data_IF_296820618750
#
_entry.id   IF_296820618750
#
_cell.length_a   1.000
_cell.length_b   1.000
_cell.length_c   1.000
_cell.angle_alpha   90.00
_cell.angle_beta   90.00
_cell.angle_gamma   90.00
#
_symmetry.space_group_name_H-M   'P 1'
#
loop_
_entity.id
_entity.type
_entity.pdbx_description
1 polymer ?
#
# COMPACT_ATOMS: atom_id res chain seq x y z
N UNK A 1 3.85 -21.54 6.38
CA UNK A 1 3.40 -20.44 5.74
C UNK A 1 3.04 -20.59 4.05
N UNK A 2 2.09 -20.17 3.61
CA UNK A 2 1.50 -20.00 2.45
C UNK A 2 3.01 -18.86 1.49
N UNK A 3 3.54 -19.66 0.51
CA UNK A 3 4.02 -18.81 -0.43
C UNK A 3 3.18 -18.22 -1.62
N UNK A 4 2.10 -18.52 -1.93
CA UNK A 4 1.42 -17.78 -2.88
C UNK A 4 0.88 -16.27 -2.56
N UNK A 5 0.72 -15.45 -3.15
CA UNK A 5 0.62 -14.26 -2.62
C UNK A 5 -0.96 -13.59 -2.95
N UNK A 6 -1.98 -14.68 -3.50
CA UNK A 6 -3.28 -14.70 -3.35
C UNK A 6 -3.74 -15.19 -2.03
N UNK A 7 -2.98 -16.44 -1.74
CA UNK A 7 -3.59 -17.07 -0.52
C UNK A 7 -3.06 -15.94 0.58
N UNK A 8 -2.16 -15.41 1.03
CA UNK A 8 -1.56 -14.58 1.48
C UNK A 8 -2.71 -13.18 1.53
N UNK A 9 -2.72 -12.64 0.74
CA UNK A 9 -4.20 -11.62 0.60
C UNK A 9 -5.40 -11.80 0.98
N UNK A 10 -5.91 -13.24 0.41
CA UNK A 10 -7.27 -13.49 0.66
C UNK A 10 -7.53 -14.24 1.56
N UNK A 11 -6.17 -14.53 2.77
CA UNK A 11 -7.03 -15.27 4.08
C UNK A 11 -6.00 -14.30 5.50
N UNK A 12 -5.37 -13.03 4.90
CA UNK A 12 -5.31 -12.19 5.52
C UNK A 12 -3.71 -12.20 6.25
N UNK A 13 -3.40 -12.50 5.73
CA UNK A 13 -1.79 -13.23 6.21
C UNK A 13 -0.67 -11.46 5.34
N UNK A 14 -1.13 -10.98 4.81
CA UNK A 14 -0.42 -9.39 4.46
C UNK A 14 -1.42 -8.62 5.40
N UNK A 15 -2.49 -8.89 5.98
CA UNK A 15 -3.27 -8.21 6.86
C UNK A 15 -2.48 -8.01 8.61
N UNK A 16 -1.54 -9.25 8.98
CA UNK A 16 -0.97 -9.03 10.01
C UNK A 16 1.01 -8.71 10.10
N UNK A 17 0.83 -7.75 10.43
CA UNK A 17 1.81 -6.88 10.98
C UNK A 17 2.62 -7.15 11.91
N UNK A 18 2.05 -8.44 13.16
CA UNK A 18 2.80 -9.18 14.11
C UNK A 18 3.44 -10.44 13.45
N UNK A 19 4.10 -10.66 13.72
CA UNK A 19 5.20 -12.08 12.82
C UNK A 19 4.30 -13.14 14.10
N UNK A 20 3.73 -12.97 15.38
CA UNK A 20 3.16 -14.38 15.83
C UNK A 20 1.45 -14.47 15.05
N UNK A 21 0.92 -13.40 14.67
CA UNK A 21 -0.37 -13.02 14.51
C UNK A 21 -0.40 -14.27 12.93
N UNK A 22 0.39 -14.23 12.56
CA UNK A 22 0.36 -15.17 11.47
C UNK A 22 0.51 -16.76 11.93
N UNK A 23 1.09 -16.85 12.66
CA UNK A 23 0.88 -18.43 12.98
C UNK A 23 -0.67 -18.45 13.79
N UNK A 24 -1.11 -17.85 14.44
CA UNK A 24 -2.52 -17.79 14.94
C UNK A 24 -3.77 -17.65 13.49
N UNK A 25 -3.36 -17.48 12.72
CA UNK A 25 -3.56 -17.04 11.25
C UNK A 25 -3.52 -18.64 10.79
N UNK A 26 -2.56 -19.33 10.23
CA UNK A 26 -1.96 -21.02 10.29
C UNK A 26 -2.80 -21.83 11.04
N UNK A 27 -2.70 -21.87 12.38
CA UNK A 27 -3.13 -22.63 13.48
C UNK A 27 -5.05 -22.70 13.47
N UNK A 28 -5.48 -21.30 12.95
CA UNK A 28 -7.02 -21.09 12.56
C UNK A 28 -7.45 -22.39 11.47
N UNK A 29 -6.76 -22.08 10.07
CA UNK A 29 -6.68 -23.04 9.17
C UNK A 29 -6.36 -24.38 9.07
N UNK A 30 -5.44 -24.54 10.06
CA UNK A 30 -5.02 -25.91 10.35
C UNK A 30 -6.24 -26.82 11.23
N UNK A 31 -6.65 -26.02 11.87
CA UNK A 31 -7.65 -26.27 12.58
C UNK A 31 -9.25 -26.80 12.16
N UNK A 32 -9.27 -25.68 11.13
CA UNK A 32 -10.36 -25.83 9.97
C UNK A 32 -10.16 -27.39 9.23
N UNK A 33 -9.19 -27.08 8.33
CA UNK A 33 -8.79 -28.54 7.34
C UNK A 33 -8.36 -29.80 8.02
N UNK A 34 -7.61 -29.66 9.10
CA UNK A 34 -6.97 -31.19 9.58
C UNK A 34 -7.76 -31.94 10.70
N UNK A 35 -8.67 -30.79 11.38
CA UNK A 35 -9.12 -31.11 12.93
C UNK A 35 -10.81 -31.40 12.27
N UNK A 36 -11.14 -29.87 11.81
CA UNK A 36 -12.68 -30.12 11.21
C UNK A 36 -12.74 -31.13 9.84
N UNK A 37 -12.06 -31.50 9.33
CA UNK A 37 -11.99 -32.19 7.51
C UNK A 37 -12.79 -31.18 7.09
N UNK A 38 -13.02 -30.08 7.16
CA UNK A 38 -13.27 -29.05 6.39
C UNK A 38 -12.87 -29.23 4.57
N UNK A 39 -13.20 -28.97 3.65
CA UNK A 39 -12.36 -28.98 2.26
C UNK A 39 -12.39 -27.14 2.18
N UNK A 40 -10.53 -27.31 1.91
CA UNK A 40 -10.42 -25.80 1.16
C UNK A 40 -10.92 -25.11 0.93
N UNK A 41 -11.59 -26.08 -0.77
CA UNK A 41 -12.50 -24.99 -1.11
C UNK A 41 -13.55 -24.57 -0.84
N UNK A 42 -14.12 -25.38 0.40
CA UNK A 42 -15.58 -24.70 0.66
C UNK A 42 -15.22 -23.56 1.30
N UNK A 43 -13.91 -23.67 2.09
CA UNK A 43 -13.78 -22.04 2.73
C UNK A 43 -13.22 -21.03 1.85
N UNK A 44 -12.47 -21.37 0.57
CA UNK A 44 -12.35 -20.39 -0.02
C UNK A 44 -13.69 -20.13 -0.75
N UNK A 45 -14.42 -20.63 -0.99
CA UNK A 45 -15.95 -19.95 -1.34
C UNK A 45 -16.38 -19.18 -0.61
N UNK A 46 -16.39 -19.23 0.65
CA UNK A 46 -16.70 -18.55 1.94
C UNK A 46 -16.22 -17.05 1.97
N UNK A 47 -14.55 -17.14 1.40
CA UNK A 47 -13.83 -16.06 1.36
C UNK A 47 -14.20 -15.08 0.26
N UNK A 48 -14.39 -16.02 -0.91
CA UNK A 48 -15.16 -15.14 -2.43
C UNK A 48 -16.40 -14.66 -1.94
N UNK A 49 -17.12 -15.22 -1.24
CA UNK A 49 -18.78 -14.81 -0.62
C UNK A 49 -18.43 -13.35 0.38
N UNK A 50 -17.02 -12.98 0.69
CA UNK A 50 -17.08 -12.02 1.82
C UNK A 50 -17.59 -12.24 3.18
N UNK A 51 -17.75 -14.05 3.49
CA UNK A 51 -18.05 -14.32 4.52
C UNK A 51 -17.43 -15.30 5.21
N UNK A 52 -15.95 -15.44 5.44
CA UNK A 52 -14.93 -15.95 5.40
C UNK A 52 -15.14 -15.82 7.48
N UNK A 53 -15.19 -14.52 7.85
CA UNK A 53 -15.18 -14.48 9.52
C UNK A 53 -16.44 -15.43 9.69
N UNK A 54 -17.64 -15.53 9.25
CA UNK A 54 -18.65 -16.23 9.67
C UNK A 54 -18.41 -17.76 9.27
N UNK A 55 -17.89 -18.17 8.52
CA UNK A 55 -17.57 -19.48 8.23
C UNK A 55 -16.32 -20.12 9.02
N UNK A 56 -15.34 -19.33 9.72
CA UNK A 56 -14.62 -19.39 10.83
C UNK A 56 -15.37 -19.76 12.35
N UNK A 57 -16.30 -18.40 12.53
CA UNK A 57 -16.84 -18.52 13.75
C UNK A 57 -17.75 -19.56 13.97
N UNK A 58 -18.56 -20.53 13.01
CA UNK A 58 -19.31 -21.40 12.50
C UNK A 58 -18.98 -22.83 12.99
N UNK A 59 -17.51 -22.70 12.33
CA UNK A 59 -16.76 -23.99 12.51
C UNK A 59 -16.39 -23.80 14.19
N UNK A 60 -15.91 -23.01 14.87
CA UNK A 60 -14.83 -22.41 16.37
C UNK A 60 -16.17 -22.46 17.35
N UNK A 61 -17.26 -22.05 17.01
CA UNK A 61 -18.10 -21.98 18.12
C UNK A 61 -19.14 -23.10 18.49
N UNK A 62 -19.18 -24.56 17.36
CA UNK A 62 -19.65 -25.47 16.91
C UNK A 62 -18.64 -26.68 18.04
N UNK A 63 -17.43 -25.87 18.72
CA UNK A 63 -16.87 -27.18 19.35
C UNK A 63 -16.87 -26.59 20.43
N UNK A 64 -17.28 -27.85 21.68
CA UNK A 64 -16.91 -27.28 23.62
C UNK A 64 -16.23 -25.94 23.60
N UNK A 65 -16.55 -24.62 24.41
CA UNK A 65 -15.95 -24.05 25.00
C UNK A 65 -14.17 -23.67 25.21
N UNK A 66 -14.22 -24.84 26.22
CA UNK A 66 -13.12 -25.61 26.87
C UNK A 66 -11.86 -25.92 25.71
N UNK A 67 -12.42 -26.24 24.57
CA UNK A 67 -11.45 -26.78 23.30
C UNK A 67 -11.45 -26.10 22.35
N UNK A 68 -11.96 -25.15 22.06
CA UNK A 68 -11.52 -23.60 20.95
C UNK A 68 -10.25 -23.65 20.92
N UNK A 69 -9.43 -23.26 21.70
CA UNK A 69 -7.93 -23.28 21.95
C UNK A 69 -7.77 -21.29 21.66
N UNK A 70 -6.76 -21.18 22.12
CA UNK A 70 -5.96 -19.80 21.97
C UNK A 70 -6.25 -18.90 20.60
N UNK A 71 -5.89 -19.74 19.80
CA UNK A 71 -6.19 -19.16 18.20
C UNK A 71 -7.35 -18.33 18.30
N UNK A 72 -8.41 -19.24 18.48
CA UNK A 72 -9.78 -18.69 18.25
C UNK A 72 -10.12 -18.08 19.40
N UNK A 73 -9.87 -17.23 20.27
CA UNK A 73 -9.69 -16.13 21.02
C UNK A 73 -8.97 -15.02 20.45
N UNK A 74 -7.88 -15.05 19.81
CA UNK A 74 -7.47 -14.12 19.50
C UNK A 74 -7.72 -13.92 17.88
N UNK A 75 -8.46 -15.04 17.19
CA UNK A 75 -9.39 -14.54 16.39
C UNK A 75 -10.42 -13.22 16.02
N UNK A 76 -10.89 -13.50 17.97
CA UNK A 76 -12.31 -12.97 17.67
C UNK A 76 -12.17 -11.38 18.11
N UNK A 77 -10.81 -11.17 18.72
CA UNK A 77 -9.95 -9.76 18.92
C UNK A 77 -9.69 -9.35 17.21
N UNK A 78 -8.82 -9.92 16.23
CA UNK A 78 -8.91 -10.13 14.92
C UNK A 78 -9.47 -10.30 13.67
N UNK A 79 -10.39 -9.90 13.88
CA UNK A 79 -11.40 -10.43 12.53
C UNK A 79 -11.59 -9.06 11.19
N UNK A 80 -11.26 -8.11 11.98
CA UNK A 80 -10.38 -7.15 10.57
C UNK A 80 -9.33 -7.84 9.92
N UNK A 81 -8.46 -8.81 10.20
CA UNK A 81 -7.61 -9.30 9.33
C UNK A 81 -8.14 -10.34 8.02
N UNK A 82 -9.51 -10.76 8.09
CA UNK A 82 -10.17 -11.20 7.15
C UNK A 82 -11.55 -10.87 6.71
N UNK A 83 -11.79 -9.64 7.27
CA UNK A 83 -13.08 -9.08 6.44
C UNK A 83 -12.07 -9.01 4.99
N UNK A 84 -13.78 -8.64 3.96
CA UNK A 84 -13.72 -8.22 2.47
C UNK A 84 -13.04 -6.92 2.45
N UNK A 85 -12.04 -6.54 1.13
CA UNK A 85 -11.72 -5.46 1.53
C UNK A 85 -12.90 -4.41 0.79
N UNK A 86 -12.81 -3.39 1.25
CA UNK A 86 -13.94 -1.97 1.21
C UNK A 86 -14.17 -1.70 -0.39
N UNK A 87 -13.46 -2.17 -1.10
CA UNK A 87 -12.89 -2.15 -2.97
C UNK A 87 -12.63 -3.45 -3.40
N UNK A 88 -12.97 -3.41 -4.79
CA UNK A 88 -12.85 -4.33 -5.79
C UNK A 88 -10.66 -3.72 -6.07
N UNK A 89 -9.96 -4.77 -5.40
CA UNK A 89 -8.60 -4.53 -6.11
C UNK A 89 -8.49 -5.03 -7.48
N UNK A 90 -8.76 -3.89 -8.47
CA UNK A 90 -8.32 -4.08 -9.85
C UNK A 90 -6.75 -3.89 -9.83
N UNK A 91 -6.61 -3.04 -9.00
CA UNK A 91 -4.62 -2.89 -8.56
C UNK A 91 -4.34 -3.87 -9.19
N UNK A 92 -4.30 -5.31 -8.55
CA UNK A 92 -3.55 -6.64 -8.85
C UNK A 92 -3.57 -7.06 -9.92
N UNK A 93 -4.39 -6.93 -10.99
CA UNK A 93 -4.56 -7.58 -12.40
C UNK A 93 -2.80 -7.36 -13.12
N UNK A 94 -2.45 -8.88 -13.03
CA UNK A 94 -1.16 -9.33 -13.42
C UNK A 94 -0.65 -9.03 -14.18
N UNK A 95 0.63 -8.05 -14.24
CA UNK A 95 0.76 -7.57 -16.03
C UNK A 95 1.45 -8.97 -16.08
N UNK A 96 0.58 -9.88 -17.47
CA UNK A 96 0.75 -10.56 -18.02
C UNK A 96 1.98 -10.31 -18.93
N UNK A 97 1.82 -11.72 -19.82
CA UNK A 97 3.17 -11.93 -21.01
C UNK A 97 2.90 -10.66 -21.94
N UNK A 98 1.39 -10.68 -22.06
CA UNK A 98 0.36 -9.72 -23.02
C UNK A 98 1.12 -7.99 -22.92
N UNK A 99 0.79 -7.61 -21.41
CA UNK A 99 1.22 -6.43 -20.69
C UNK A 99 2.52 -6.31 -21.33
N UNK A 100 3.01 -7.51 -21.28
CA UNK A 100 4.93 -6.89 -21.26
C UNK A 100 5.49 -7.17 -22.43
N UNK A 101 4.51 -7.85 -23.87
CA UNK A 101 4.75 -7.61 -24.87
C UNK A 101 4.43 -6.23 -25.95
N UNK A 102 3.27 -5.53 -25.51
CA UNK A 102 2.79 -4.44 -25.79
C UNK A 102 3.39 -3.19 -24.86
N UNK A 103 4.11 -3.70 -23.98
CA UNK A 103 4.67 -2.08 -23.33
C UNK A 103 6.06 -2.51 -24.17
N UNK A 104 6.28 -3.17 -24.00
CA UNK A 104 8.45 -3.46 -24.46
C UNK A 104 7.85 -2.83 -26.31
N UNK A 105 6.77 -3.61 -27.09
CA UNK A 105 6.63 -2.59 -28.22
C UNK A 105 6.70 -0.96 -28.42
N UNK A 106 5.58 -0.75 -27.21
CA UNK A 106 5.38 0.94 -26.90
C UNK A 106 6.66 1.48 -26.55
N UNK A 107 7.72 1.26 -25.98
CA UNK A 107 8.86 1.36 -25.58
C UNK A 107 9.91 1.45 -26.95
N UNK A 108 9.74 0.81 -28.28
CA UNK A 108 10.54 0.92 -29.24
C UNK A 108 10.92 -0.04 -29.32
N UNK A 109 10.58 -1.42 -28.51
CA UNK A 109 11.38 -2.65 -28.55
C UNK A 109 10.85 -3.57 -29.54
N UNK A 110 11.80 -4.38 -30.23
CA UNK A 110 11.31 -5.08 -31.67
C UNK A 110 9.75 -5.97 -31.57
N UNK A 111 9.08 -5.91 -32.46
CA UNK A 111 7.78 -6.96 -32.41
C UNK A 111 8.37 -8.36 -33.15
N UNK A 112 9.52 -8.79 -33.46
CA UNK A 112 10.48 -10.25 -33.52
C UNK A 112 10.78 -10.56 -32.28
N UNK A 113 10.66 -9.66 -31.00
CA UNK A 113 10.92 -10.44 -29.99
C UNK A 113 10.16 -11.03 -28.70
N UNK A 114 10.82 -12.89 -28.19
CA UNK A 114 9.95 -13.82 -27.86
C UNK A 114 9.97 -12.84 -26.28
N UNK A 115 8.95 -13.58 -25.87
CA UNK A 115 8.76 -13.14 -24.39
C UNK A 115 9.93 -13.63 -23.26
N UNK A 116 10.56 -14.58 -23.64
CA UNK A 116 11.46 -14.93 -23.15
C UNK A 116 12.55 -13.99 -22.96
N UNK A 117 13.08 -13.60 -24.06
CA UNK A 117 14.53 -12.88 -24.86
C UNK A 117 13.92 -11.08 -24.09
N UNK A 118 12.31 -10.79 -23.97
CA UNK A 118 12.08 -9.58 -23.30
C UNK A 118 12.70 -10.02 -22.16
N UNK A 119 11.87 -10.45 -21.63
CA UNK A 119 12.27 -10.93 -19.77
C UNK A 119 13.78 -11.03 -19.85
N UNK A 120 14.59 -11.84 -20.20
CA UNK A 120 16.30 -11.91 -20.64
C UNK A 120 16.93 -9.83 -20.67
N UNK A 121 16.04 -9.55 -21.36
CA UNK A 121 16.76 -8.02 -21.71
C UNK A 121 16.51 -7.12 -20.57
N UNK A 122 15.18 -7.41 -19.96
CA UNK A 122 14.58 -6.27 -18.47
C UNK A 122 15.50 -6.72 -17.81
N UNK A 123 15.94 -7.88 -17.27
CA UNK A 123 16.91 -8.47 -16.15
C UNK A 123 17.54 -7.72 -15.88
N UNK A 124 18.33 -7.24 -16.78
CA UNK A 124 19.44 -6.58 -16.78
C UNK A 124 19.65 -4.65 -16.28
N UNK A 125 18.44 -4.95 -16.24
CA UNK A 125 17.81 -3.45 -16.14
C UNK A 125 18.06 -2.90 -15.04
N UNK A 126 18.89 -1.62 -14.41
CA UNK A 126 18.79 -0.54 -13.23
C UNK A 126 16.97 -1.12 -12.12
N UNK A 127 16.37 -0.73 -11.33
CA UNK A 127 15.99 -1.30 -10.35
C UNK A 127 14.65 0.19 -10.94
N UNK A 128 14.93 1.20 -11.17
CA UNK A 128 14.60 2.27 -11.22
C UNK A 128 13.86 2.29 -12.72
N UNK A 129 14.38 2.19 -13.47
CA UNK A 129 14.40 1.61 -15.08
C UNK A 129 13.12 0.46 -15.31
N UNK A 130 13.51 -0.41 -14.23
CA UNK A 130 11.97 -1.67 -13.88
C UNK A 130 10.99 -1.06 -13.65
N UNK A 131 10.67 -0.01 -12.91
CA UNK A 131 9.61 0.91 -12.14
C UNK A 131 9.09 1.76 -12.86
N UNK A 132 9.83 2.43 -14.34
CA UNK A 132 9.48 3.21 -15.42
C UNK A 132 8.60 2.23 -16.25
N UNK A 133 9.45 1.57 -16.17
CA UNK A 133 8.85 0.52 -17.24
C UNK A 133 7.28 -0.38 -17.11
N UNK A 134 7.24 -0.79 -15.68
CA UNK A 134 6.37 -1.37 -15.76
C UNK A 134 4.67 -0.27 -14.87
N UNK A 135 5.51 1.14 -15.24
CA UNK A 135 4.45 2.17 -14.60
C UNK A 135 4.04 2.80 -16.12
N UNK A 136 4.80 2.48 -17.09
CA UNK A 136 4.39 2.30 -18.67
C UNK A 136 2.95 1.04 -18.82
N UNK A 137 3.21 0.22 -18.70
CA UNK A 137 2.34 -1.16 -19.11
C UNK A 137 0.86 -0.98 -18.11
N UNK A 138 1.27 -0.51 -16.88
CA UNK A 138 -0.36 0.55 -16.30
C UNK A 138 -0.60 1.13 -16.83
N UNK A 139 0.09 2.49 -17.52
CA UNK A 139 -0.47 3.47 -18.33
C UNK A 139 -1.45 3.45 -19.35
N UNK A 140 -0.62 1.89 -20.20
CA UNK A 140 -1.52 1.64 -21.18
C UNK A 140 -2.43 0.82 -21.29
N UNK A 141 -3.37 0.43 -19.82
CA UNK A 141 -3.81 -0.16 -19.56
C UNK A 141 -5.34 0.31 -19.34
N UNK A 142 -6.43 -0.12 -19.93
CA UNK A 142 -7.69 0.58 -20.29
C UNK A 142 -8.05 0.52 -18.73
N UNK A 143 -9.34 1.93 -18.76
CA UNK A 143 -9.67 1.37 -17.13
C UNK A 143 -8.80 1.39 -16.06
N UNK A 144 -7.84 1.16 -15.68
CA UNK A 144 -6.81 0.96 -14.90
C UNK A 144 -6.80 2.14 -13.88
N UNK A 145 -6.86 1.81 -12.48
CA UNK A 145 -6.50 3.20 -11.82
C UNK A 145 -6.04 2.49 -10.21
N UNK A 146 -4.79 3.37 -10.21
CA UNK A 146 -3.75 2.94 -9.27
C UNK A 146 -4.19 3.46 -7.75
N UNK A 147 -4.38 2.30 -7.18
CA UNK A 147 -4.46 2.31 -5.83
C UNK A 147 -3.34 2.62 -4.29
N UNK A 148 -3.37 2.99 -3.17
CA UNK A 148 -2.46 2.93 -2.46
C UNK A 148 -1.46 1.34 -2.17
N UNK A 149 -2.29 0.56 -2.60
CA UNK A 149 -1.45 -0.74 -2.73
C UNK A 149 -0.33 -1.20 -3.25
N UNK A 150 -0.27 -0.60 -4.35
CA UNK A 150 0.73 -0.35 -5.20
C UNK A 150 1.87 0.76 -5.03
N UNK A 151 3.36 0.59 -4.99
CA UNK A 151 4.09 1.23 -4.85
C UNK A 151 4.66 2.34 -6.23
N UNK A 152 4.20 1.94 -7.37
CA UNK A 152 3.69 3.06 -8.36
C UNK A 152 2.87 4.05 -7.93
N UNK A 153 1.96 4.19 -7.33
CA UNK A 153 1.32 5.23 -6.50
C UNK A 153 1.69 6.32 -5.32
N UNK A 154 2.96 5.97 -4.79
CA UNK A 154 3.82 6.89 -3.68
C UNK A 154 5.27 7.22 -5.06
N UNK A 155 5.59 6.31 -5.92
CA UNK A 155 6.38 6.58 -7.17
C UNK A 155 6.25 7.40 -7.55
N UNK A 156 5.51 7.74 -8.63
CA UNK A 156 4.93 8.43 -9.46
C UNK A 156 3.84 10.06 -8.97
N UNK A 157 3.81 9.96 -7.75
CA UNK A 157 3.62 11.23 -6.91
C UNK A 157 2.00 11.15 -6.75
N UNK A 158 1.16 10.08 -7.26
CA UNK A 158 -0.33 9.79 -7.07
C UNK A 158 -1.03 10.15 -5.85
N UNK A 159 0.02 9.77 -4.76
CA UNK A 159 0.37 9.88 -3.17
C UNK A 159 0.01 11.77 -2.93
N UNK A 160 0.41 12.49 -3.58
CA UNK A 160 0.06 13.74 -3.27
C UNK A 160 -1.20 14.52 -3.65
N UNK A 161 -2.15 14.09 -4.65
CA UNK A 161 -3.19 14.18 -5.23
C UNK A 161 -4.42 13.98 -4.43
N UNK A 162 -5.20 15.19 -4.11
CA UNK A 162 -5.93 15.88 -3.02
C UNK A 162 -7.62 14.58 -3.19
N UNK A 163 -8.18 14.77 -4.75
CA UNK A 163 -8.91 13.92 -4.86
C UNK A 163 -8.89 13.02 -6.54
N UNK A 164 -9.58 12.49 -6.16
CA UNK A 164 -10.36 11.43 -8.00
C UNK A 164 -9.63 12.56 -9.06
N UNK A 165 -10.29 13.69 -9.66
CA UNK A 165 -9.97 14.59 -10.36
C UNK A 165 -8.69 15.27 -10.40
N UNK A 166 -7.56 15.02 -9.48
CA UNK A 166 -6.45 15.34 -9.52
C UNK A 166 -5.77 13.87 -9.84
N UNK A 167 -6.09 12.79 -9.63
CA UNK A 167 -5.49 11.71 -10.16
C UNK A 167 -5.83 11.09 -11.30
N UNK A 168 -6.87 11.44 -11.87
CA UNK A 168 -7.24 11.25 -13.42
C UNK A 168 -6.01 12.34 -14.36
N UNK A 169 -6.40 13.65 -13.81
CA UNK A 169 -5.40 14.83 -14.49
C UNK A 169 -3.82 14.13 -14.94
N UNK A 170 -3.42 14.27 -13.34
CA UNK A 170 -2.14 13.30 -13.23
C UNK A 170 -1.45 12.17 -14.20
N UNK A 171 -2.47 11.04 -13.95
CA UNK A 171 -2.62 9.96 -14.85
C UNK A 171 -3.01 10.75 -16.29
N UNK A 172 -3.61 11.52 -16.97
CA UNK A 172 -3.71 11.95 -18.10
C UNK A 172 -2.58 12.48 -18.86
N UNK A 173 -2.10 13.31 -17.95
CA UNK A 173 -0.13 14.06 -18.94
C UNK A 173 0.58 12.83 -18.06
N UNK A 174 0.99 12.01 -17.16
CA UNK A 174 1.30 11.12 -17.91
C UNK A 174 1.29 10.21 -19.32
N UNK A 175 0.45 9.85 -19.47
CA UNK A 175 -0.34 9.47 -20.47
C UNK A 175 0.15 9.80 -22.43
N UNK A 176 0.26 11.59 -21.87
CA UNK A 176 0.87 12.37 -22.86
C UNK A 176 2.18 12.81 -23.04
N UNK A 177 2.73 12.52 -21.87
CA UNK A 177 4.53 12.35 -21.80
C UNK A 177 4.69 10.83 -22.53
N UNK A 178 4.64 10.10 -21.86
CA UNK A 178 5.23 8.58 -22.48
C UNK A 178 4.44 8.58 -23.91
N UNK A 179 4.03 9.29 -24.18
CA UNK A 179 3.27 9.23 -26.01
C UNK A 179 4.36 9.90 -27.16
N UNK A 180 4.67 11.20 -26.18
CA UNK A 180 5.48 12.27 -26.68
C UNK A 180 7.06 12.27 -26.81
N UNK A 181 7.53 11.43 -25.87
CA UNK A 181 9.11 11.76 -25.18
C UNK A 181 9.49 10.14 -25.34
N UNK A 182 10.75 9.67 -25.87
CA UNK A 182 10.83 8.68 -25.35
C UNK A 182 10.89 7.66 -24.49
N UNK A 183 11.20 6.27 -24.09
CA UNK A 183 11.10 5.50 -22.66
C UNK A 183 12.60 5.96 -22.00
N UNK A 184 13.65 6.20 -22.50
CA UNK A 184 14.97 6.57 -21.79
C UNK A 184 14.71 8.02 -21.58
N UNK A 185 14.23 8.87 -22.16
CA UNK A 185 13.42 10.02 -22.16
C UNK A 185 12.68 10.39 -20.26
N UNK A 186 11.75 9.45 -20.59
CA UNK A 186 11.16 9.51 -19.32
C UNK A 186 11.65 9.24 -18.15
N UNK A 187 12.55 7.88 -18.52
CA UNK A 187 13.46 6.78 -17.23
C UNK A 187 14.64 8.08 -17.12
N UNK A 188 14.96 8.54 -17.35
CA UNK A 188 15.99 9.55 -17.17
C UNK A 188 15.79 11.15 -16.13
N UNK A 189 14.25 11.00 -16.60
CA UNK A 189 13.62 12.09 -16.10
C UNK A 189 13.71 11.86 -14.36
N UNK A 190 12.90 10.48 -14.67
CA UNK A 190 12.45 9.76 -13.27
C UNK A 190 13.80 9.42 -12.50
N UNK A 191 14.47 8.80 -12.75
CA UNK A 191 16.23 8.50 -12.00
C UNK A 191 16.89 9.57 -11.38
N UNK A 192 16.84 10.83 -12.25
CA UNK A 192 16.95 12.36 -11.53
C UNK A 192 16.02 13.46 -10.80
N UNK A 193 14.89 12.71 -10.64
CA UNK A 193 14.28 13.69 -10.22
C UNK A 193 13.57 14.61 -10.46
N UNK A 194 13.46 14.77 -11.92
CA UNK A 194 13.47 15.59 -13.03
C UNK A 194 11.70 15.61 -13.72
N UNK A 195 11.05 14.71 -13.37
CA UNK A 195 10.06 14.80 -14.02
C UNK A 195 8.47 15.53 -13.71
N UNK A 196 8.53 16.46 -12.81
CA UNK A 196 8.45 17.72 -12.81
C UNK A 196 8.77 19.05 -13.97
N UNK A 197 10.28 19.05 -14.55
CA UNK A 197 11.04 19.51 -15.39
C UNK A 197 9.88 19.18 -16.47
N UNK A 198 10.38 17.90 -16.52
CA UNK A 198 9.64 17.22 -18.35
C UNK A 198 8.27 17.88 -18.49
N UNK A 199 7.91 17.50 -17.58
CA UNK A 199 6.11 17.83 -17.83
C UNK A 199 5.78 19.50 -17.97
N UNK A 200 7.00 20.36 -17.42
CA UNK A 200 6.69 21.78 -17.75
C UNK A 200 7.29 22.04 -19.19
N UNK A 201 8.33 21.19 -19.84
CA UNK A 201 8.72 21.36 -21.17
C UNK A 201 7.84 21.12 -22.07
N UNK A 202 7.06 20.08 -21.70
CA UNK A 202 5.88 19.97 -22.56
C UNK A 202 4.40 20.07 -22.71
N UNK A 203 4.22 21.55 -21.82
CA UNK A 203 3.07 22.19 -21.57
C UNK A 203 2.38 21.73 -20.58
N UNK A 204 2.36 20.64 -19.78
CA UNK A 204 1.45 20.13 -18.68
C UNK A 204 2.11 20.31 -17.58
N UNK A 205 2.34 21.86 -17.22
CA UNK A 205 3.43 21.69 -15.65
C UNK A 205 2.17 21.16 -14.34
N UNK A 206 3.41 20.39 -13.49
CA UNK A 206 2.64 19.50 -12.10
C UNK A 206 2.37 20.98 -11.23
N UNK A 207 1.02 21.28 -11.47
CA UNK A 207 0.63 22.64 -9.97
C UNK A 207 0.97 22.15 -8.33
N UNK A 208 0.38 20.94 -8.13
CA UNK A 208 -0.02 20.70 -6.84
C UNK A 208 1.39 20.32 -6.10
N UNK A 209 1.65 21.52 -4.82
CA UNK A 209 3.30 20.98 -4.07
C UNK A 209 3.25 19.64 -3.50
N UNK A 210 2.29 19.29 -3.22
CA UNK A 210 1.86 17.78 -2.58
C UNK A 210 2.54 16.86 -3.89
N UNK A 211 2.30 16.59 -4.74
CA UNK A 211 2.45 16.41 -5.88
C UNK A 211 4.48 16.73 -6.20
N UNK A 212 4.82 17.67 -6.04
CA UNK A 212 5.93 18.03 -6.47
C UNK A 212 6.96 17.66 -5.40
N UNK A 213 6.33 17.86 -3.82
CA UNK A 213 7.19 17.00 -2.85
C UNK A 213 7.25 15.92 -3.12
N UNK A 214 7.01 15.04 -3.64
CA UNK A 214 7.10 13.81 -3.81
C UNK A 214 8.09 13.23 -5.27
N UNK A 215 7.30 14.05 -6.36
CA UNK A 215 8.33 13.83 -7.08
C UNK A 215 10.13 14.47 -7.50
N UNK A 216 10.20 15.36 -6.69
CA UNK A 216 11.54 15.74 -6.53
C UNK A 216 12.14 15.43 -5.25
N UNK A 217 11.89 14.30 -4.32
CA UNK A 217 12.52 13.83 -3.93
C UNK A 217 13.26 12.61 -4.66
N UNK A 218 14.58 12.24 -4.10
CA UNK A 218 15.69 11.26 -4.96
C UNK A 218 14.55 10.01 -5.05
N UNK A 219 14.49 9.24 -5.80
CA UNK A 219 13.64 8.04 -6.08
C UNK A 219 13.72 6.86 -4.60
N UNK A 220 12.86 6.80 -3.96
CA UNK A 220 13.34 6.11 -2.72
C UNK A 220 13.46 6.79 -1.40
N UNK A 221 13.83 8.00 -1.27
CA UNK A 221 14.20 8.63 -0.32
C UNK A 221 12.41 9.95 0.30
N UNK A 222 11.34 9.16 -0.47
CA UNK A 222 10.66 10.12 0.22
C UNK A 222 9.95 9.85 1.63
N UNK A 223 10.22 11.50 2.19
CA UNK A 223 9.36 11.57 3.52
C UNK A 223 8.48 10.14 4.48
N UNK A 224 8.92 9.87 5.46
CA UNK A 224 8.16 8.95 5.87
C UNK A 224 6.58 8.97 6.15
N UNK A 225 5.94 10.03 5.41
CA UNK A 225 4.50 10.32 6.07
C UNK A 225 3.96 9.90 4.67
N UNK A 226 4.83 10.12 3.38
CA UNK A 226 4.07 9.46 2.25
C UNK A 226 3.47 7.85 2.16
N UNK A 227 4.85 7.38 2.99
CA UNK A 227 4.79 6.08 3.55
C UNK A 227 3.44 5.54 4.76
N UNK A 228 3.58 6.60 5.63
CA UNK A 228 2.81 6.64 6.84
C UNK A 228 0.73 6.80 5.77
N UNK A 229 0.81 7.62 4.59
CA UNK A 229 -0.24 7.85 3.66
C UNK A 229 -0.70 6.95 3.20
N UNK A 230 0.46 6.04 2.24
CA UNK A 230 0.00 4.94 1.52
C UNK A 230 -0.46 3.29 2.34
N UNK A 231 0.18 3.30 3.97
CA UNK A 231 -0.33 2.42 4.92
C UNK A 231 -0.99 2.45 5.32
N UNK A 232 -1.99 3.92 5.71
CA UNK A 232 -3.60 4.25 6.31
C UNK A 232 -4.19 3.66 5.30
N UNK A 233 -4.28 4.31 3.77
CA UNK A 233 -5.10 3.89 2.90
C UNK A 233 -5.23 2.70 2.04
N UNK A 234 -3.75 2.32 1.94
CA UNK A 234 -3.64 0.44 1.67
C UNK A 234 -4.07 -0.01 2.30
N UNK A 235 -4.84 -1.48 1.80
CA UNK A 235 -5.46 -2.69 2.31
C UNK A 235 -4.85 -3.86 2.70
N UNK A 236 -3.40 -3.77 2.03
CA UNK A 236 -2.37 -5.20 1.99
C UNK A 236 -0.55 -4.13 2.53
N UNK A 237 -1.06 -3.15 2.55
CA UNK A 237 0.28 -2.30 2.95
C UNK A 237 0.79 -2.80 4.37
N UNK A 238 2.27 -3.50 4.27
CA UNK A 238 2.84 -3.58 5.27
C UNK A 238 3.66 -2.68 6.06
N UNK A 239 3.67 -2.63 7.46
CA UNK A 239 4.20 -1.74 7.89
C UNK A 239 5.42 -1.26 7.98
N UNK A 240 6.03 -0.20 7.37
CA UNK A 240 7.43 -0.10 6.77
C UNK A 240 8.27 0.37 8.16
N UNK A 241 9.94 0.13 8.53
CA UNK A 241 10.11 0.83 9.89
C UNK A 241 9.91 2.50 10.05
N UNK A 242 10.47 3.33 9.09
CA UNK A 242 9.63 4.70 9.58
C UNK A 242 8.39 4.60 9.58
N UNK A 243 7.33 4.21 8.80
CA UNK A 243 6.32 4.35 9.81
C UNK A 243 5.97 3.72 10.81
N UNK A 244 6.41 2.80 11.16
CA UNK A 244 6.93 2.15 12.83
C UNK A 244 6.98 2.90 13.60
N UNK A 245 8.23 3.87 13.65
CA UNK A 245 9.65 4.58 14.33
C UNK A 245 8.67 5.95 14.75
N UNK A 246 8.14 6.28 13.68
CA UNK A 246 7.66 8.25 13.77
C UNK A 246 6.40 8.19 13.84
N UNK A 247 5.36 7.05 13.81
CA UNK A 247 4.39 7.58 13.66
C UNK A 247 3.22 6.69 14.89
N UNK A 248 3.98 6.26 15.86
CA UNK A 248 4.06 5.46 16.69
C UNK A 248 3.03 4.17 16.97
N UNK A 249 3.42 3.33 15.73
CA UNK A 249 3.50 1.95 15.45
C UNK A 249 4.16 1.19 16.14
N UNK A 250 5.25 1.33 16.35
CA UNK A 250 6.23 0.95 17.35
C UNK A 250 5.78 0.93 18.65
N UNK A 251 4.59 1.63 19.29
CA UNK A 251 4.26 1.03 20.84
C UNK A 251 2.83 0.59 20.56
N UNK A 252 2.07 0.02 19.51
CA UNK A 252 1.45 -0.52 19.85
C UNK A 252 1.73 -2.52 20.10
N UNK A 253 0.91 -2.85 21.31
CA UNK A 253 1.66 -4.60 21.69
C UNK A 253 0.82 -5.66 20.61
N UNK A 254 -0.52 -5.10 20.27
CA UNK A 254 -1.44 -6.02 19.58
C UNK A 254 -1.87 -5.29 17.86
N UNK A 255 -2.53 -6.12 17.05
CA UNK A 255 -3.21 -6.10 16.08
C UNK A 255 -4.47 -5.51 16.13
N UNK A 256 -5.07 -5.45 16.93
CA UNK A 256 -5.96 -4.48 17.15
C UNK A 256 -5.63 -3.09 17.85
N UNK A 257 -4.89 -2.88 18.29
CA UNK A 257 -4.34 -1.02 18.54
C UNK A 257 -3.77 -0.53 17.18
N UNK A 258 -2.62 -1.89 16.61
CA UNK A 258 -2.05 -1.44 15.19
C UNK A 258 -3.44 -0.66 14.27
N UNK A 259 -4.85 -1.48 13.97
CA UNK A 259 -5.62 -1.22 13.48
C UNK A 259 -6.07 -0.05 13.84
N UNK A 260 -6.21 -0.24 14.95
CA UNK A 260 -7.18 0.92 15.64
C UNK A 260 -6.02 2.28 15.26
N UNK A 261 -4.88 2.43 15.26
CA UNK A 261 -4.09 3.56 15.37
C UNK A 261 -4.05 4.07 13.63
N UNK A 262 -4.29 2.57 12.61
CA UNK A 262 -4.15 2.79 10.72
C UNK A 262 -5.68 3.51 11.18
N UNK A 263 -6.42 3.22 11.41
CA UNK A 263 -8.03 3.47 11.22
C UNK A 263 -7.83 5.36 11.67
N UNK A 264 -6.92 5.66 12.36
CA UNK A 264 -7.04 6.94 12.90
C UNK A 264 -6.22 8.31 12.13
N UNK A 265 -4.95 7.34 11.43
CA UNK A 265 -4.22 8.30 10.23
C UNK A 265 -5.25 7.78 9.27
N UNK A 266 -6.27 7.16 8.86
CA UNK A 266 -7.24 6.90 7.48
C UNK A 266 -7.96 8.27 7.43
N UNK A 267 -8.55 8.47 8.95
CA UNK A 267 -9.69 9.36 9.23
C UNK A 267 -8.61 10.88 8.55
N UNK A 268 -7.84 11.22 9.57
CA UNK A 268 -6.60 12.11 9.20
C UNK A 268 -6.68 12.69 8.17
N UNK A 269 -6.46 11.55 6.97
CA UNK A 269 -6.00 11.94 5.53
C UNK A 269 -7.13 12.12 4.64
N UNK A 270 -8.30 11.31 5.14
CA UNK A 270 -9.41 11.19 4.34
C UNK A 270 -10.59 12.12 4.78
N UNK A 271 -10.81 11.63 6.18
CA UNK A 271 -11.93 12.97 6.40
C UNK A 271 -11.89 14.61 6.75
N UNK A 272 -10.34 14.75 7.51
CA UNK A 272 -10.33 15.95 7.61
C UNK A 272 -9.07 16.52 6.46
N UNK A 273 -8.67 15.56 5.39
CA UNK A 273 -7.95 16.36 4.17
C UNK A 273 -6.99 16.74 4.63
N UNK A 274 -6.14 16.64 5.54
CA UNK A 274 -4.95 16.77 6.40
C UNK A 274 -3.69 16.85 5.23
N UNK A 275 -2.94 18.36 5.27
CA UNK A 275 -2.12 18.09 4.91
C UNK A 275 -0.48 17.05 5.10
N UNK A 276 -0.34 16.62 4.52
CA UNK A 276 0.97 15.11 4.74
C UNK A 276 1.89 15.94 5.51
N UNK A 277 2.41 17.12 4.75
CA UNK A 277 3.67 17.57 4.95
C UNK A 277 3.65 18.33 6.53
N UNK A 278 2.63 18.92 7.23
CA UNK A 278 2.01 19.29 8.21
C UNK A 278 2.49 18.33 9.48
N UNK A 279 1.70 17.28 8.97
CA UNK A 279 2.00 15.72 10.20
C UNK A 279 3.03 15.43 9.87
N UNK A 280 4.01 15.70 9.19
CA UNK A 280 5.02 14.97 9.14
C UNK A 280 6.05 16.12 9.79
N UNK A 281 5.67 17.42 10.16
CA UNK A 281 6.79 18.51 10.74
C UNK A 281 6.21 18.15 12.17
N UNK A 282 5.02 18.11 12.53
CA UNK A 282 4.31 18.19 13.51
C UNK A 282 4.93 16.45 14.40
N UNK A 283 5.27 15.36 13.72
CA UNK A 283 5.91 13.93 14.08
C UNK A 283 7.38 14.27 14.49
N UNK A 284 8.47 15.72 13.42
CA UNK A 284 9.59 15.75 13.47
C UNK A 284 10.08 16.35 14.78
N UNK A 285 8.90 17.23 15.17
CA UNK A 285 8.72 18.18 16.56
C UNK A 285 8.22 17.47 17.89
N UNK A 286 7.88 16.03 17.67
CA UNK A 286 7.64 15.17 18.86
C UNK A 286 5.80 15.95 19.12
N UNK A 287 5.09 17.00 18.43
CA UNK A 287 3.96 17.23 18.87
C UNK A 287 2.81 16.97 17.53
N UNK A 288 3.04 15.39 17.28
CA UNK A 288 1.84 14.69 16.52
C UNK A 288 0.78 14.13 17.55
N UNK A 289 0.47 13.90 18.64
CA UNK A 289 -0.87 13.83 19.09
C UNK A 289 -1.86 15.18 18.86
N UNK A 290 -1.08 16.22 19.28
CA UNK A 290 -1.62 17.48 19.56
C UNK A 290 -1.71 18.25 19.15
N UNK A 291 -1.51 17.99 17.44
CA UNK A 291 -1.55 18.35 16.36
C UNK A 291 -2.46 17.70 15.18
N UNK A 292 -2.76 16.21 15.53
CA UNK A 292 -3.47 14.98 14.84
C UNK A 292 -5.23 15.57 15.96
N UNK A 293 -4.87 15.73 17.10
CA UNK A 293 -6.20 16.32 17.87
C UNK A 293 -7.08 17.96 17.10
N UNK A 294 -6.06 18.80 16.62
CA UNK A 294 -6.82 20.14 15.89
C UNK A 294 -7.20 19.46 14.71
N UNK A 295 -6.93 18.28 14.03
CA UNK A 295 -7.77 17.75 12.73
C UNK A 295 -8.96 16.64 12.75
N UNK A 296 -8.99 15.86 13.69
CA UNK A 296 -10.03 14.68 14.02
C UNK A 296 -10.21 14.06 15.36
N UNK A 297 -11.43 13.90 16.28
CA UNK A 297 -11.54 13.56 17.33
C UNK A 297 -10.84 12.34 17.52
N UNK A 298 -9.73 12.12 18.35
CA UNK A 298 -9.04 11.32 18.67
C UNK A 298 -8.97 10.54 20.26
N UNK A 299 -9.30 9.47 20.60
CA UNK A 299 -9.35 9.62 21.85
C UNK A 299 -8.02 9.38 22.59
N UNK A 300 -8.21 9.75 23.64
CA UNK A 300 -6.99 10.11 24.75
C UNK A 300 -5.92 9.13 24.53
N UNK A 301 -6.72 7.85 24.46
CA UNK A 301 -5.60 6.77 24.71
C UNK A 301 -4.85 6.31 23.64
N UNK A 302 -5.05 6.93 22.53
CA UNK A 302 -3.52 6.92 21.22
C UNK A 302 -2.26 8.29 22.15
N UNK A 303 -2.72 8.97 22.89
CA UNK A 303 -1.69 10.01 23.05
C UNK A 303 -0.48 8.84 23.64
N UNK A 304 -0.64 7.98 24.53
CA UNK A 304 1.12 7.28 24.70
C UNK A 304 1.49 7.19 23.45
N UNK A 305 0.54 6.41 22.83
CA UNK A 305 1.39 5.98 21.04
C UNK A 305 1.51 6.77 20.30
N UNK A 306 1.51 7.75 19.69
CA UNK A 306 1.19 8.90 19.06
C UNK A 306 2.76 9.63 19.68
N UNK A 307 3.68 8.74 19.80
CA UNK A 307 5.02 9.37 20.60
C UNK A 307 6.34 8.92 19.14
N UNK A 308 6.65 9.86 18.87
CA UNK A 308 7.77 9.75 18.17
C UNK A 308 9.40 10.05 18.88
N UNK A 309 9.38 8.70 18.85
CA UNK A 309 11.14 8.19 19.71
C UNK A 309 12.26 8.77 19.14
N UNK A 310 12.18 9.55 18.24
CA UNK A 310 13.34 10.29 18.05
C UNK A 310 12.84 11.40 17.30
N UNK A 311 12.61 12.64 18.65
CA UNK A 311 12.12 13.98 17.87
C UNK A 311 13.40 14.80 17.28
N UNK A 312 13.40 15.31 16.60
CA UNK A 312 14.76 16.41 16.52
C UNK A 312 14.77 17.44 17.09
N UNK A 313 15.41 17.85 17.95
CA UNK A 313 15.75 18.53 19.30
C UNK A 313 15.63 19.98 18.53
N UNK A 314 14.93 21.00 19.24
CA UNK A 314 14.61 22.50 18.91
C UNK A 314 16.36 22.74 18.48
N UNK A 315 17.17 23.24 17.41
CA UNK A 315 17.99 24.28 17.71
C UNK A 315 17.84 25.44 18.44
N UNK A 316 18.47 25.09 19.70
CA UNK A 316 18.66 26.67 20.72
C UNK A 316 18.90 27.80 20.25
N UNK A 317 18.20 28.51 19.66
CA UNK A 317 18.61 30.35 19.37
C UNK A 317 19.28 30.92 20.39
#
# INVERSE_FOLDING_TARGET
MPRDTDVLKDFGFLRAHIPSSREHLLDIFRGMFNQGGIDPRVVHQFMLDGRLVDCIKTFYEAIPEANRGECYSWFLRNEQLLMPPPFHDTSHEVLDDNALQHGWWFIGGSTSDTVAEIKSRIQAWPEDKHRCFKFVQLLLRAGFQLSPDRPEWLQFGFCGCKSDAEQTRLWVAYLKIIRTVTFDQFYNAYSKSSLPALFSTHGLPITSPLVLDVLGDVPGQVKSVWKLKQFALGYYQQLTVPVSVDYGFSNCEDEETIYSLQQVYRKIFVEAGANPLKLHEACVQGKLFEHAKQLTRIDPKFASLMKNNHPVKPLST
#
